data_IF_135091554575
#
_entry.id   IF_135091554575
#
_cell.length_a   1.000
_cell.length_b   1.000
_cell.length_c   1.000
_cell.angle_alpha   90.00
_cell.angle_beta   90.00
_cell.angle_gamma   90.00
#
_symmetry.space_group_name_H-M   'P 1'
#
loop_
_entity.id
_entity.type
_entity.pdbx_description
1 polymer ?
#
# COMPACT_ATOMS: atom_id res chain seq x y z
N UNK A 1 4.83 17.81 0.45
CA UNK A 1 6.19 17.40 1.64
C UNK A 1 5.32 16.77 2.88
N UNK A 2 5.64 15.58 2.91
CA UNK A 2 4.92 14.70 4.05
C UNK A 2 6.20 15.35 5.26
N UNK A 3 6.55 16.35 6.20
CA UNK A 3 7.36 16.52 7.19
C UNK A 3 6.97 16.32 8.20
N UNK A 4 7.61 14.85 8.50
CA UNK A 4 7.80 14.36 9.86
C UNK A 4 9.01 15.02 10.75
N UNK A 5 8.75 16.05 11.44
CA UNK A 5 8.83 17.15 12.17
C UNK A 5 9.72 16.13 13.48
N UNK A 6 10.63 15.53 13.71
CA UNK A 6 11.04 15.23 14.32
C UNK A 6 11.70 16.51 15.86
N UNK A 7 10.58 17.03 16.22
CA UNK A 7 11.17 18.18 17.06
C UNK A 7 11.82 17.31 18.57
N UNK A 8 13.06 17.58 18.79
CA UNK A 8 13.57 17.14 20.13
C UNK A 8 13.54 18.15 20.76
N UNK A 9 11.93 18.88 21.83
CA UNK A 9 12.45 19.59 22.53
C UNK A 9 12.41 18.95 23.63
N UNK A 10 13.93 19.03 24.95
CA UNK A 10 14.14 19.04 26.09
C UNK A 10 13.56 20.34 26.75
N UNK A 11 12.34 20.11 27.90
CA UNK A 11 12.54 20.82 28.75
C UNK A 11 13.33 20.95 29.98
N UNK A 12 14.16 21.52 29.97
CA UNK A 12 14.79 21.51 31.25
C UNK A 12 14.25 21.80 31.88
N UNK A 13 13.97 21.05 33.59
CA UNK A 13 13.87 21.40 35.34
C UNK A 13 15.32 21.76 35.60
N UNK A 14 15.17 22.48 36.44
CA UNK A 14 16.60 22.46 37.28
C UNK A 14 16.03 22.77 38.78
N UNK A 15 16.44 21.33 39.58
CA UNK A 15 17.39 21.23 40.62
C UNK A 15 17.55 20.06 41.26
N UNK A 16 18.95 20.05 42.08
CA UNK A 16 19.63 19.53 42.85
C UNK A 16 19.34 18.15 43.12
N UNK A 17 20.95 17.55 42.66
CA UNK A 17 21.39 16.78 43.45
C UNK A 17 21.24 15.33 44.07
N UNK A 18 22.14 14.46 43.72
CA UNK A 18 22.28 13.00 44.66
C UNK A 18 22.39 12.08 44.13
N UNK A 19 23.48 11.05 43.70
CA UNK A 19 23.35 9.56 43.64
C UNK A 19 23.38 9.28 42.19
N UNK A 20 24.64 9.19 41.36
CA UNK A 20 24.40 7.64 40.05
C UNK A 20 23.97 6.76 40.84
N UNK A 21 23.29 6.62 39.93
CA UNK A 21 22.36 4.85 39.54
C UNK A 21 22.29 4.76 38.25
N UNK A 22 22.84 4.20 37.22
CA UNK A 22 22.31 4.21 35.81
C UNK A 22 21.21 3.18 35.49
N UNK A 23 19.93 3.65 35.86
CA UNK A 23 18.92 3.39 34.80
C UNK A 23 19.23 3.51 33.48
N UNK A 24 19.44 2.46 32.76
CA UNK A 24 19.18 2.12 31.38
C UNK A 24 17.59 2.45 31.12
N UNK A 25 17.72 3.78 31.24
CA UNK A 25 16.13 4.12 30.06
C UNK A 25 15.70 2.97 28.74
N UNK A 26 15.30 1.91 28.94
CA UNK A 26 14.61 1.63 27.77
C UNK A 26 13.57 2.32 26.88
N UNK A 27 14.12 3.03 26.11
CA UNK A 27 13.21 3.42 25.04
C UNK A 27 12.52 2.71 24.53
N UNK A 28 11.53 2.51 25.25
CA UNK A 28 10.17 2.08 24.16
C UNK A 28 9.92 2.90 23.10
N UNK A 29 10.49 2.54 21.44
CA UNK A 29 9.66 3.54 20.73
C UNK A 29 8.65 2.89 20.14
N UNK A 30 8.03 3.71 21.37
CA UNK A 30 6.20 3.07 21.08
C UNK A 30 5.98 3.44 19.36
N UNK A 31 5.51 2.50 18.72
CA UNK A 31 5.20 2.65 17.36
C UNK A 31 4.11 3.51 17.01
N UNK A 32 4.07 4.93 17.74
CA UNK A 32 3.05 5.58 17.78
C UNK A 32 2.56 6.41 17.13
N UNK A 33 3.39 6.80 16.09
CA UNK A 33 2.81 7.97 15.39
C UNK A 33 2.52 7.89 14.33
N UNK A 34 2.81 6.65 13.67
CA UNK A 34 2.35 6.51 12.16
C UNK A 34 0.77 5.95 11.86
N UNK A 35 0.20 7.29 11.76
CA UNK A 35 -1.79 7.36 11.56
C UNK A 35 -0.86 7.89 9.38
N UNK A 36 -1.50 6.09 9.24
CA UNK A 36 -1.56 5.58 8.15
C UNK A 36 -2.83 5.49 7.65
N UNK A 37 -3.19 5.63 6.32
CA UNK A 37 -4.47 5.41 5.59
C UNK A 37 -3.99 3.64 6.25
N UNK A 38 -5.07 2.83 5.58
CA UNK A 38 -5.41 1.68 5.51
C UNK A 38 -5.34 0.64 4.01
N UNK A 39 -4.73 0.13 3.34
CA UNK A 39 -4.97 -0.45 2.08
C UNK A 39 -4.81 -1.64 2.19
N UNK A 40 -5.40 -2.43 0.66
CA UNK A 40 -4.70 -4.11 0.91
C UNK A 40 -4.35 -3.92 -0.16
N UNK A 41 -3.68 -5.01 -0.76
CA UNK A 41 -2.86 -5.35 -1.28
C UNK A 41 -2.94 -6.53 -1.54
N UNK A 42 -3.41 -6.95 -3.06
CA UNK A 42 -3.75 -8.53 -3.85
C UNK A 42 -2.53 -8.79 -4.98
N UNK A 43 -2.37 -10.22 -4.54
CA UNK A 43 -1.43 -10.86 -5.43
C UNK A 43 -2.03 -11.83 -6.03
N UNK A 44 -1.25 -12.62 -6.93
CA UNK A 44 -1.50 -14.42 -6.74
C UNK A 44 -0.01 -15.20 -7.08
N UNK A 45 -0.02 -16.23 -6.64
CA UNK A 45 0.51 -17.04 -6.56
C UNK A 45 1.68 -17.44 -7.67
N UNK A 46 2.78 -17.62 -7.74
CA UNK A 46 3.50 -18.12 -9.53
C UNK A 46 2.53 -19.41 -9.17
N UNK A 47 3.20 -19.80 -11.08
CA UNK A 47 2.76 -20.99 -10.91
C UNK A 47 3.01 -21.95 -10.22
N UNK A 48 2.32 -22.77 -9.48
CA UNK A 48 2.94 -23.79 -8.68
C UNK A 48 2.95 -25.30 -9.91
N UNK A 49 4.22 -26.23 -9.71
CA UNK A 49 3.83 -27.80 -10.25
C UNK A 49 3.09 -28.18 -9.82
N UNK A 50 2.77 -29.25 -10.25
CA UNK A 50 1.84 -30.18 -9.60
C UNK A 50 2.47 -31.24 -8.63
N UNK A 51 2.02 -31.30 -7.50
CA UNK A 51 2.31 -32.13 -6.60
C UNK A 51 2.03 -33.40 -6.28
N UNK A 52 0.93 -33.35 -7.07
CA UNK A 52 0.02 -34.50 -6.94
C UNK A 52 0.64 -35.75 -7.48
N UNK A 53 1.37 -36.39 -6.88
CA UNK A 53 2.25 -37.55 -7.11
C UNK A 53 0.99 -38.74 -7.05
N UNK A 54 -0.51 -38.82 -6.57
CA UNK A 54 -1.19 -40.01 -6.13
C UNK A 54 -2.05 -39.82 -7.45
N UNK A 55 -2.23 -41.09 -8.32
CA UNK A 55 -3.46 -40.80 -9.07
C UNK A 55 -4.75 -41.14 -8.72
N UNK A 56 -6.19 -40.72 -8.25
CA UNK A 56 -7.06 -40.91 -7.40
C UNK A 56 -7.85 -41.60 -8.84
N UNK A 57 -8.58 -42.83 -8.37
CA UNK A 57 -9.15 -43.74 -9.56
C UNK A 57 -10.99 -43.11 -9.30
N UNK A 58 -10.99 -41.88 -9.75
CA UNK A 58 -12.30 -41.25 -10.21
C UNK A 58 -12.59 -39.93 -10.88
N UNK A 59 -12.44 -39.59 -12.21
CA UNK A 59 -12.59 -38.40 -12.82
C UNK A 59 -14.24 -38.01 -13.18
N UNK A 60 -14.24 -37.11 -12.63
CA UNK A 60 -15.62 -36.47 -13.07
C UNK A 60 -15.30 -34.79 -12.18
N UNK A 61 -15.32 -33.95 -12.57
CA UNK A 61 -14.92 -32.74 -12.66
C UNK A 61 -13.61 -31.80 -11.40
N UNK A 62 -12.60 -31.88 -12.04
CA UNK A 62 -11.33 -31.29 -11.57
C UNK A 62 -11.35 -30.24 -12.28
N UNK A 63 -10.62 -29.18 -11.86
CA UNK A 63 -10.48 -27.85 -12.24
C UNK A 63 -8.75 -27.95 -13.18
N UNK A 64 -8.85 -27.74 -13.92
CA UNK A 64 -7.28 -27.69 -14.85
C UNK A 64 -5.94 -27.26 -13.84
N UNK A 65 -4.93 -28.32 -14.48
CA UNK A 65 -4.07 -27.99 -13.82
C UNK A 65 -3.20 -26.92 -13.83
N UNK A 66 -1.95 -26.31 -12.61
CA UNK A 66 -1.43 -24.86 -12.84
C UNK A 66 -2.85 -23.52 -12.03
N UNK A 67 -3.01 -23.79 -11.42
CA UNK A 67 -3.71 -22.58 -10.68
C UNK A 67 -3.15 -21.87 -10.00
N UNK A 68 -3.09 -20.14 -10.09
CA UNK A 68 -2.51 -19.28 -9.39
C UNK A 68 -3.66 -19.25 -7.91
N UNK A 69 -3.15 -19.37 -6.60
CA UNK A 69 -4.22 -18.89 -5.75
C UNK A 69 -4.30 -17.37 -5.18
N UNK A 70 -5.47 -16.31 -5.13
CA UNK A 70 -5.09 -15.36 -4.91
C UNK A 70 -4.99 -14.89 -3.38
N UNK A 71 -4.16 -13.97 -3.02
CA UNK A 71 -3.80 -13.66 -1.93
C UNK A 71 -4.27 -11.92 -1.74
N UNK A 72 -5.08 -11.85 -0.37
CA UNK A 72 -5.48 -10.76 -0.24
C UNK A 72 -4.93 -10.24 1.44
N UNK A 73 -4.22 -8.74 1.57
CA UNK A 73 -3.45 -8.86 3.22
C UNK A 73 -3.75 -7.28 3.33
N UNK A 74 -3.99 -6.74 4.47
CA UNK A 74 -4.11 -5.39 4.81
C UNK A 74 -2.68 -4.71 5.64
N UNK A 75 -2.43 -3.72 4.85
CA UNK A 75 -1.17 -2.85 4.87
C UNK A 75 -1.74 -1.38 5.16
N UNK A 76 -0.70 -0.91 6.53
CA UNK A 76 -0.82 0.59 7.12
C UNK A 76 0.30 1.29 6.96
N UNK A 77 1.32 0.68 6.55
CA UNK A 77 2.73 1.48 6.27
C UNK A 77 2.63 1.45 4.88
N UNK A 78 2.03 2.19 4.00
CA UNK A 78 2.09 2.76 2.75
C UNK A 78 2.02 3.97 2.06
N UNK A 79 2.39 4.41 1.16
CA UNK A 79 2.64 5.59 0.65
C UNK A 79 2.26 5.83 -1.18
N UNK A 80 2.33 6.78 -1.11
CA UNK A 80 2.24 7.74 -3.03
C UNK A 80 4.09 8.08 -2.58
N UNK A 81 4.99 7.83 -4.19
CA UNK A 81 6.10 8.13 -3.87
C UNK A 81 6.45 9.25 -5.09
N UNK A 82 5.49 9.16 -6.44
CA UNK A 82 5.86 10.18 -7.27
C UNK A 82 4.54 9.84 -8.09
N UNK A 83 3.96 10.92 -8.58
CA UNK A 83 2.74 11.55 -9.99
C UNK A 83 3.14 10.89 -10.87
N UNK A 84 4.46 11.23 -11.65
CA UNK A 84 4.66 10.80 -13.01
C UNK A 84 6.17 10.69 -13.45
N UNK A 85 6.35 9.33 -13.71
CA UNK A 85 5.61 8.06 -13.22
C UNK A 85 4.68 7.77 -12.28
N UNK A 86 3.69 7.47 -12.12
CA UNK A 86 3.32 7.35 -10.75
C UNK A 86 3.71 6.04 -9.94
N UNK A 87 4.27 6.39 -8.90
CA UNK A 87 4.70 5.03 -7.77
C UNK A 87 3.86 4.89 -6.61
N UNK A 88 3.90 3.58 -6.24
CA UNK A 88 3.52 3.83 -4.86
C UNK A 88 4.02 2.57 -3.84
N UNK A 89 4.33 2.70 -2.57
CA UNK A 89 5.23 1.59 -2.06
C UNK A 89 4.25 1.16 -0.71
N UNK A 90 4.45 0.27 -0.24
CA UNK A 90 3.95 -0.84 0.98
C UNK A 90 5.14 -1.21 1.43
N UNK A 91 5.44 -1.47 2.90
CA UNK A 91 5.81 -2.09 3.83
C UNK A 91 5.54 -2.83 4.59
N UNK A 92 6.33 -4.79 4.32
CA UNK A 92 5.79 -5.80 4.86
C UNK A 92 6.39 -6.03 6.17
N UNK A 93 6.58 -6.16 7.14
CA UNK A 93 6.57 -7.23 8.20
C UNK A 93 6.75 -8.63 8.35
N UNK A 94 8.48 -9.16 8.20
CA UNK A 94 8.49 -10.46 8.14
C UNK A 94 7.86 -11.14 9.75
N UNK A 95 7.66 -12.45 9.27
CA UNK A 95 6.85 -13.08 10.31
C UNK A 95 7.90 -12.97 11.33
N UNK A 96 7.33 -13.67 12.68
CA UNK A 96 8.42 -14.01 13.69
C UNK A 96 9.24 -15.20 13.45
N UNK A 97 8.92 -15.93 12.51
CA UNK A 97 9.75 -16.94 11.57
C UNK A 97 10.78 -16.48 11.14
N UNK A 98 11.18 -15.23 10.86
CA UNK A 98 12.22 -14.52 9.96
C UNK A 98 11.45 -15.27 8.49
N UNK A 99 10.40 -14.96 8.10
CA UNK A 99 9.93 -15.62 6.70
C UNK A 99 8.96 -13.96 6.19
N UNK A 100 9.61 -13.88 4.43
CA UNK A 100 8.31 -13.23 4.19
C UNK A 100 7.15 -13.02 4.18
N UNK A 101 6.39 -12.28 4.14
CA UNK A 101 4.78 -12.25 4.08
C UNK A 101 4.92 -12.93 2.34
N UNK A 102 3.57 -13.47 2.65
CA UNK A 102 3.05 -14.46 0.98
C UNK A 102 3.08 -12.95 0.07
N UNK A 103 2.56 -12.15 0.34
CA UNK A 103 2.33 -10.70 -0.26
C UNK A 103 3.63 -10.49 -1.02
N UNK A 104 4.46 -10.21 -0.06
CA UNK A 104 5.85 -9.73 -1.34
C UNK A 104 6.79 -11.13 -1.39
N UNK A 105 6.40 -12.10 -1.20
CA UNK A 105 6.64 -13.70 -2.17
C UNK A 105 5.80 -13.42 -3.62
N UNK A 106 5.02 -13.46 -3.86
CA UNK A 106 4.03 -13.42 -4.29
C UNK A 106 3.86 -12.04 -5.78
N UNK A 107 4.44 -11.24 -5.04
CA UNK A 107 4.56 -9.60 -5.88
C UNK A 107 6.22 -9.57 -6.46
N UNK A 108 7.19 -10.39 -5.98
CA UNK A 108 8.51 -10.93 -5.92
C UNK A 108 8.53 -11.29 -7.54
N UNK A 109 7.99 -12.47 -7.13
CA UNK A 109 8.00 -14.03 -8.21
C UNK A 109 6.69 -13.32 -9.27
N UNK A 110 5.79 -13.00 -9.50
CA UNK A 110 4.75 -12.82 -10.50
C UNK A 110 5.02 -10.97 -11.03
N UNK A 111 5.99 -10.25 -10.23
CA UNK A 111 6.36 -8.88 -10.90
C UNK A 111 4.67 -7.64 -11.19
N UNK A 112 3.57 -8.28 -10.43
CA UNK A 112 2.33 -7.43 -9.99
C UNK A 112 1.44 -7.69 -9.00
N UNK A 113 0.78 -6.09 -8.52
CA UNK A 113 -0.25 -6.57 -7.63
C UNK A 113 -0.90 -5.91 -7.82
N UNK A 114 -2.12 -5.81 -7.26
CA UNK A 114 -3.17 -4.42 -6.93
C UNK A 114 -3.08 -3.77 -5.45
N UNK A 115 -3.56 -2.82 -6.13
CA UNK A 115 -3.63 -1.88 -4.11
C UNK A 115 -5.28 -1.52 -4.71
N UNK A 116 -5.94 -1.52 -3.15
CA UNK A 116 -6.88 -0.81 -3.45
C UNK A 116 -6.85 -0.22 -2.00
N UNK A 117 -7.92 0.77 -1.97
CA UNK A 117 -8.39 1.39 -0.58
C UNK A 117 -9.43 0.83 0.23
N UNK A 118 -8.83 0.66 2.01
CA UNK A 118 -9.46 0.47 3.00
C UNK A 118 -10.61 1.33 3.29
N UNK A 119 -11.82 0.86 3.56
CA UNK A 119 -13.00 1.43 3.84
C UNK A 119 -13.72 1.65 4.57
N UNK A 120 -14.31 2.10 5.37
CA UNK A 120 -15.94 1.93 6.49
C UNK A 120 -16.17 0.78 6.23
N UNK A 121 -17.35 0.30 4.76
CA UNK A 121 -17.98 -0.53 5.01
C UNK A 121 -17.15 -1.76 4.77
N UNK A 122 -15.92 -1.55 4.66
CA UNK A 122 -15.09 -2.54 4.43
C UNK A 122 -14.08 -3.22 5.48
N UNK A 123 -14.22 -2.44 6.66
CA UNK A 123 -13.37 -2.55 8.02
C UNK A 123 -13.50 -3.81 8.56
N UNK A 124 -14.55 -5.38 8.55
CA UNK A 124 -14.45 -6.04 8.76
C UNK A 124 -13.98 -7.21 8.17
N UNK A 125 -13.94 -7.31 7.16
CA UNK A 125 -13.32 -7.73 6.04
C UNK A 125 -11.75 -7.48 6.05
N UNK A 126 -11.52 -6.58 6.18
CA UNK A 126 -10.16 -6.05 6.29
C UNK A 126 -9.30 -6.21 7.76
N UNK A 127 -10.12 -6.81 8.23
CA UNK A 127 -9.41 -7.09 9.92
C UNK A 127 -9.68 -8.92 9.91
N UNK A 128 -10.66 -9.36 9.02
CA UNK A 128 -10.49 -10.85 8.76
C UNK A 128 -9.13 -11.40 8.06
N UNK A 129 -9.04 -10.35 7.12
CA UNK A 129 -7.36 -10.13 5.93
C UNK A 129 -6.18 -10.16 7.09
N UNK A 130 -6.48 -9.75 8.10
CA UNK A 130 -5.17 -9.84 8.76
C UNK A 130 -4.80 -10.98 9.05
N UNK A 131 -5.63 -11.30 9.45
CA UNK A 131 -5.04 -13.18 10.07
C UNK A 131 -4.23 -13.94 9.47
N UNK A 132 -3.03 -14.69 9.86
CA UNK A 132 -2.29 -14.87 9.23
C UNK A 132 -2.52 -16.90 9.29
N UNK A 133 -2.75 -16.78 7.75
CA UNK A 133 -3.32 -17.86 7.43
C UNK A 133 -1.98 -18.90 6.14
N UNK A 134 -1.74 -20.40 6.32
CA UNK A 134 -1.06 -20.90 5.69
C UNK A 134 -1.13 -20.39 4.32
N UNK A 135 0.18 -20.77 3.34
CA UNK A 135 0.33 -19.78 2.38
C UNK A 135 -0.77 -20.92 1.17
N UNK A 136 -1.28 -19.96 0.07
CA UNK A 136 -2.06 -20.62 -0.71
C UNK A 136 -3.63 -20.70 -0.15
N UNK A 137 -4.21 -19.99 0.97
CA UNK A 137 -5.53 -19.92 1.27
C UNK A 137 -5.92 -18.31 0.66
N UNK A 138 -7.45 -18.47 0.28
CA UNK A 138 -7.51 -17.30 -0.40
C UNK A 138 -8.03 -16.75 0.23
N UNK A 139 -8.29 -15.42 0.75
CA UNK A 139 -8.66 -14.33 1.69
C UNK A 139 -9.60 -13.72 0.81
N UNK A 140 -9.94 -13.26 0.00
CA UNK A 140 -11.37 -13.03 -0.22
C UNK A 140 -12.28 -13.89 -0.41
N UNK A 141 -12.26 -15.54 -0.50
CA UNK A 141 -12.90 -16.45 -0.03
C UNK A 141 -13.20 -16.30 1.47
N UNK A 142 -12.37 -16.39 2.28
CA UNK A 142 -12.35 -16.46 3.81
C UNK A 142 -13.02 -14.76 3.87
N UNK A 143 -12.76 -13.76 3.69
CA UNK A 143 -13.58 -12.75 4.04
C UNK A 143 -15.25 -12.07 3.43
N UNK A 144 -15.64 -13.00 2.45
CA UNK A 144 -16.71 -12.89 1.70
C UNK A 144 -16.70 -11.92 0.72
N UNK A 145 -15.63 -11.67 0.11
CA UNK A 145 -15.56 -10.70 -1.00
C UNK A 145 -15.51 -11.24 -2.11
N UNK A 146 -16.32 -10.39 -3.20
CA UNK A 146 -16.20 -10.13 -4.60
C UNK A 146 -14.84 -9.64 -5.44
N UNK A 147 -14.66 -10.46 -6.20
CA UNK A 147 -13.02 -10.16 -6.85
C UNK A 147 -13.89 -9.59 -8.33
N UNK A 148 -13.01 -8.51 -8.51
CA UNK A 148 -12.64 -8.44 -9.86
C UNK A 148 -11.53 -8.38 -10.76
N UNK A 149 -11.43 -8.48 -11.43
CA UNK A 149 -10.09 -9.10 -12.38
C UNK A 149 -9.07 -8.03 -12.75
N UNK A 150 -8.21 -7.78 -12.55
CA UNK A 150 -7.51 -6.25 -13.14
C UNK A 150 -7.64 -6.84 -15.04
N UNK A 151 -7.19 -5.48 -15.86
CA UNK A 151 -7.69 -5.47 -16.96
C UNK A 151 -6.41 -5.22 -17.89
N UNK A 152 -5.14 -4.28 -17.02
CA UNK A 152 -4.21 -4.16 -17.65
C UNK A 152 -2.73 -4.94 -17.33
N UNK A 153 -3.06 -5.42 -16.52
CA UNK A 153 -1.76 -6.26 -16.12
C UNK A 153 -1.34 -7.59 -17.10
N UNK A 154 -0.35 -7.85 -17.40
CA UNK A 154 0.11 -9.21 -17.97
C UNK A 154 -0.32 -10.22 -17.47
N UNK A 155 -0.43 -10.44 -16.21
CA UNK A 155 -0.86 -11.47 -15.05
C UNK A 155 -2.07 -11.30 -14.27
N UNK A 156 -2.98 -11.32 -15.13
CA UNK A 156 -4.55 -10.86 -13.90
C UNK A 156 -4.32 -11.27 -12.48
N UNK A 157 -4.75 -10.26 -11.69
CA UNK A 157 -4.85 -10.00 -10.07
C UNK A 157 -5.93 -9.86 -9.87
N UNK A 158 -6.77 -10.53 -8.50
CA UNK A 158 -8.16 -10.43 -8.38
C UNK A 158 -8.02 -9.02 -7.80
N UNK A 159 -9.12 -7.74 -7.59
CA UNK A 159 -9.41 -6.79 -6.65
C UNK A 159 -10.48 -7.14 -6.40
N UNK A 160 -10.73 -6.29 -4.69
CA UNK A 160 -11.78 -5.87 -4.53
C UNK A 160 -12.75 -5.15 -4.86
N UNK A 161 -13.86 -6.03 -5.55
CA UNK A 161 -15.02 -5.09 -6.27
C UNK A 161 -15.59 -4.25 -5.61
N UNK A 162 -15.87 -4.22 -4.38
CA UNK A 162 -16.27 -3.28 -3.31
C UNK A 162 -15.70 -1.96 -2.95
N UNK A 163 -14.48 -2.03 -3.15
CA UNK A 163 -13.48 -0.83 -3.20
C UNK A 163 -13.68 0.36 -4.14
N UNK A 164 -13.73 1.36 -3.82
CA UNK A 164 -14.18 2.40 -4.94
C UNK A 164 -13.18 3.24 -5.32
N UNK A 165 -11.71 2.59 -5.04
CA UNK A 165 -10.04 3.24 -5.59
C UNK A 165 -9.74 1.87 -5.31
N UNK A 166 -8.93 1.42 -6.99
CA UNK A 166 -8.05 0.27 -6.64
C UNK A 166 -6.76 0.87 -8.46
N UNK A 167 -5.66 0.51 -8.02
CA UNK A 167 -4.79 0.84 -8.43
C UNK A 167 -3.82 -0.94 -9.06
N UNK A 168 -3.65 -0.71 -10.17
CA UNK A 168 -2.96 -2.18 -11.25
C UNK A 168 -1.28 -1.54 -10.86
N UNK A 169 -0.67 -2.46 -10.39
CA UNK A 169 1.07 -2.24 -9.98
C UNK A 169 1.78 -3.09 -10.70
N UNK A 170 2.60 -2.81 -11.57
CA UNK A 170 4.09 -3.67 -11.90
C UNK A 170 5.02 -3.24 -11.12
N UNK A 171 5.62 -4.59 -10.55
CA UNK A 171 6.55 -4.39 -8.66
C UNK A 171 7.99 -3.55 -10.14
N UNK A 172 8.50 -2.68 -9.29
CA UNK A 172 9.61 -2.07 -9.63
C UNK A 172 10.87 -2.61 -8.67
N UNK A 173 10.59 -2.94 -7.42
CA UNK A 173 12.07 -2.76 -6.85
C UNK A 173 11.96 -3.28 -5.25
N UNK A 174 12.13 -4.24 -4.73
CA UNK A 174 12.18 -4.25 -2.73
C UNK A 174 13.26 -3.93 -2.15
N UNK A 175 13.18 -3.13 -1.39
CA UNK A 175 14.20 -2.50 -0.32
C UNK A 175 13.99 -3.43 0.82
N UNK A 176 15.34 -3.91 1.48
CA UNK A 176 14.89 -4.70 2.30
C UNK A 176 15.83 -4.22 3.80
N UNK A 177 14.90 -3.93 4.90
CA UNK A 177 15.49 -3.26 5.96
C UNK A 177 15.91 -4.55 6.44
N UNK A 178 16.69 -4.90 7.10
CA UNK A 178 16.95 -5.56 8.81
C UNK A 178 16.86 -5.31 9.60
N UNK A 179 16.34 -5.74 10.94
CA UNK A 179 15.79 -5.45 11.95
C UNK A 179 16.34 -6.35 12.88
N UNK A 180 16.03 -5.92 14.25
CA UNK A 180 16.75 -6.90 15.67
C UNK A 180 15.22 -7.93 15.77
N UNK A 181 15.50 -9.20 15.66
CA UNK A 181 14.26 -10.03 16.21
C UNK A 181 13.29 -9.70 17.38
N UNK A 182 12.22 -9.92 17.44
CA UNK A 182 11.62 -11.26 16.74
C UNK A 182 10.85 -10.75 15.48
N UNK A 183 10.67 -9.48 14.93
CA UNK A 183 9.74 -9.13 13.93
C UNK A 183 10.58 -7.72 13.54
N UNK A 184 11.78 -7.82 13.42
CA UNK A 184 12.82 -6.64 12.60
C UNK A 184 12.95 -6.59 11.11
N UNK A 185 12.69 -7.37 10.27
CA UNK A 185 13.21 -7.02 8.92
C UNK A 185 11.89 -6.91 8.43
N UNK A 186 12.17 -5.61 8.03
CA UNK A 186 11.20 -5.03 7.13
C UNK A 186 11.43 -5.15 5.12
N UNK A 187 10.32 -5.63 4.14
CA UNK A 187 10.63 -5.65 3.08
C UNK A 187 9.77 -4.10 2.61
N UNK A 188 10.35 -3.34 1.97
CA UNK A 188 9.65 -2.28 1.17
C UNK A 188 9.47 -2.13 0.12
N UNK A 189 8.29 -2.42 -0.64
CA UNK A 189 7.59 -3.17 -2.00
C UNK A 189 7.52 -1.75 -2.79
N UNK A 190 8.34 -1.11 -3.76
CA UNK A 190 7.45 -0.37 -4.72
C UNK A 190 7.12 -0.95 -5.98
N UNK A 191 6.08 -0.44 -6.38
CA UNK A 191 5.58 -0.82 -7.52
C UNK A 191 4.88 0.37 -8.44
N UNK A 192 5.00 0.41 -9.87
CA UNK A 192 4.44 1.56 -10.70
C UNK A 192 2.97 0.99 -11.01
N UNK A 193 2.47 2.08 -10.61
CA UNK A 193 0.78 1.90 -11.32
C UNK A 193 0.56 2.41 -12.72
N UNK A 194 0.12 1.31 -13.36
CA UNK A 194 -0.46 0.88 -14.57
C UNK A 194 -1.76 1.16 -15.27
N UNK A 195 -3.07 1.19 -14.43
CA UNK A 195 -4.19 1.31 -14.36
C UNK A 195 -4.36 1.83 -12.83
N UNK A 196 -5.88 2.42 -13.03
CA UNK A 196 -5.99 2.93 -12.16
C UNK A 196 -8.15 2.94 -12.43
N UNK A 197 -8.72 2.54 -11.47
CA UNK A 197 -9.98 1.74 -11.12
C UNK A 197 -10.91 3.12 -10.18
N UNK A 198 -11.72 4.08 -10.15
CA UNK A 198 -12.37 5.07 -9.53
C UNK A 198 -13.85 4.91 -9.76
N UNK A 199 -14.53 4.35 -8.62
CA UNK A 199 -15.92 4.16 -9.05
C UNK A 199 -16.53 5.99 -8.54
N UNK A 200 -17.26 6.02 -9.76
CA UNK A 200 -17.73 7.42 -10.27
C UNK A 200 -18.52 7.88 -9.24
N UNK A 201 -19.29 7.58 -8.01
CA UNK A 201 -20.02 7.70 -7.08
C UNK A 201 -19.35 8.24 -6.17
N UNK A 202 -17.68 8.12 -6.20
CA UNK A 202 -16.43 9.07 -5.24
C UNK A 202 -16.41 10.09 -6.03
N UNK A 203 -16.22 10.41 -7.07
CA UNK A 203 -15.70 11.34 -7.74
C UNK A 203 -16.86 12.83 -7.51
N UNK A 204 -15.87 13.71 -7.82
CA UNK A 204 -16.44 14.99 -8.29
C UNK A 204 -16.86 15.49 -9.29
N UNK A 205 -17.66 16.46 -9.46
CA UNK A 205 -17.64 16.79 -10.91
C UNK A 205 -16.98 17.12 -11.78
N UNK A 206 -15.73 17.55 -10.87
CA UNK A 206 -14.42 18.03 -11.79
C UNK A 206 -13.48 16.85 -11.89
N UNK A 207 -13.95 15.71 -11.54
CA UNK A 207 -13.34 14.57 -11.69
C UNK A 207 -11.96 14.60 -10.59
N UNK A 208 -12.37 15.23 -9.40
CA UNK A 208 -11.10 15.15 -8.49
C UNK A 208 -11.95 14.09 -7.59
N UNK A 209 -11.32 12.76 -6.44
CA UNK A 209 -11.68 12.12 -5.20
C UNK A 209 -12.44 12.93 -4.19
N UNK A 210 -13.46 12.51 -4.33
CA UNK A 210 -14.27 13.16 -2.56
C UNK A 210 -13.92 11.98 -1.38
N UNK A 211 -13.41 12.32 -0.83
CA UNK A 211 -12.68 11.71 -0.25
C UNK A 211 -13.15 11.36 1.24
N UNK A 212 -13.92 12.17 1.85
CA UNK A 212 -15.34 12.14 2.49
C UNK A 212 -16.17 10.98 2.27
N UNK A 213 -16.67 10.70 0.50
CA UNK A 213 -17.44 9.93 -0.06
C UNK A 213 -17.11 8.38 -0.03
N UNK A 214 -15.56 8.21 0.21
CA UNK A 214 -14.89 6.93 0.40
C UNK A 214 -15.13 6.53 1.38
N UNK A 215 -14.82 7.34 2.44
CA UNK A 215 -14.79 7.03 4.09
C UNK A 215 -13.61 5.96 4.24
N UNK A 216 -12.50 6.69 4.02
CA UNK A 216 -11.11 5.58 3.98
C UNK A 216 -11.03 5.42 5.95
N UNK A 217 -10.46 4.09 6.22
CA UNK A 217 -9.67 3.63 7.64
C UNK A 217 -8.64 4.08 7.94
N UNK A 218 -7.77 4.41 8.69
CA UNK A 218 -6.70 4.90 8.68
C UNK A 218 -6.47 3.81 10.17
N UNK A 219 -5.25 3.45 10.60
CA UNK A 219 -4.36 2.91 11.91
C UNK A 219 -4.21 3.61 12.60
N UNK A 220 -4.28 4.08 13.69
CA UNK A 220 -3.80 4.88 14.88
C UNK A 220 -2.48 4.67 15.57
N UNK A 221 -2.28 3.23 15.61
CA UNK A 221 -1.56 2.49 16.38
C UNK A 221 -2.93 1.52 17.24
N UNK A 222 -1.90 0.72 17.85
CA UNK A 222 -2.34 -0.42 19.13
C UNK A 222 -3.40 -1.50 18.25
N UNK A 223 -4.50 -1.11 18.27
CA UNK A 223 -5.79 -1.46 17.82
C UNK A 223 -6.57 -0.39 17.26
N UNK A 224 -6.15 0.70 17.40
CA UNK A 224 -7.20 1.65 17.64
C UNK A 224 -7.77 2.46 15.85
N UNK A 225 -8.91 2.30 15.09
CA UNK A 225 -8.51 3.05 13.79
C UNK A 225 -9.53 4.60 13.75
N UNK A 226 -9.09 5.00 13.13
CA UNK A 226 -10.06 5.94 12.71
C UNK A 226 -10.76 6.14 10.86
N UNK A 227 -11.74 7.09 10.99
CA UNK A 227 -12.24 7.19 9.83
C UNK A 227 -12.52 8.34 9.35
N UNK A 228 -11.78 8.81 8.18
CA UNK A 228 -12.22 10.26 7.28
C UNK A 228 -13.80 10.13 6.68
N UNK A 229 -14.20 11.01 7.64
CA UNK A 229 -15.39 11.82 7.09
C UNK A 229 -15.64 13.23 6.44
N UNK A 230 -15.04 13.50 6.61
CA UNK A 230 -15.03 15.34 6.68
C UNK A 230 -14.20 15.31 6.21
N UNK A 231 -13.50 16.71 5.30
CA UNK A 231 -12.06 17.11 5.03
C UNK A 231 -11.77 18.59 4.41
N UNK A 232 -10.94 19.41 4.72
CA UNK A 232 -11.03 21.10 4.73
C UNK A 232 -10.22 21.14 3.81
N UNK A 233 -9.98 22.06 2.91
CA UNK A 233 -9.42 22.35 1.80
C UNK A 233 -8.04 23.61 2.74
N UNK A 234 -7.16 23.57 2.28
CA UNK A 234 -6.06 23.99 3.11
C UNK A 234 -4.96 24.11 1.99
N UNK A 235 -4.56 25.75 1.27
CA UNK A 235 -4.11 26.32 0.01
C UNK A 235 -2.92 26.76 0.31
N UNK A 236 -1.56 25.96 0.15
CA UNK A 236 -0.18 26.49 1.21
C UNK A 236 0.11 27.86 0.02
N UNK A 237 -0.03 29.23 0.78
CA UNK A 237 0.71 30.64 0.57
C UNK A 237 1.62 30.26 -0.77
N UNK A 238 1.63 30.81 -1.60
CA UNK A 238 2.54 31.78 -2.25
C UNK A 238 2.73 30.29 -3.59
N UNK A 239 1.76 29.47 -3.79
CA UNK A 239 1.82 28.02 -3.97
C UNK A 239 1.89 28.54 -5.72
N UNK A 240 2.80 28.84 -6.64
CA UNK A 240 2.96 28.78 -7.93
C UNK A 240 2.31 28.26 -8.77
N UNK A 241 1.57 28.29 -10.19
CA UNK A 241 0.88 26.94 -10.82
C UNK A 241 1.78 25.79 -11.24
N UNK A 242 2.91 26.12 -11.28
CA UNK A 242 4.18 25.06 -11.66
C UNK A 242 4.01 23.93 -10.34
N UNK A 243 3.97 25.00 -8.88
CA UNK A 243 4.10 23.77 -8.19
C UNK A 243 2.37 23.12 -7.62
N UNK A 244 1.32 23.42 -7.81
CA UNK A 244 0.33 22.75 -7.89
C UNK A 244 0.09 22.18 -9.19
N UNK A 245 0.56 22.32 -10.66
CA UNK A 245 1.08 21.30 -11.47
C UNK A 245 1.63 20.36 -11.09
N UNK A 246 2.75 20.00 -10.72
CA UNK A 246 3.67 19.03 -9.91
C UNK A 246 3.02 17.65 -9.22
N UNK A 247 2.16 18.38 -8.43
CA UNK A 247 1.08 17.44 -7.47
C UNK A 247 -0.25 17.12 -7.86
N UNK A 248 -0.88 17.46 -9.35
CA UNK A 248 -2.08 17.11 -9.69
C UNK A 248 -1.97 15.58 -10.36
N UNK A 249 -1.00 15.03 -10.46
CA UNK A 249 -1.12 14.21 -11.03
C UNK A 249 -2.17 13.98 -12.13
N UNK A 250 -1.95 14.76 -13.25
CA UNK A 250 -3.07 14.78 -14.24
C UNK A 250 -2.20 14.34 -15.44
N UNK A 251 -2.05 12.99 -15.79
CA UNK A 251 -0.96 12.51 -16.97
C UNK A 251 -0.89 13.40 -18.50
N UNK A 252 -2.33 13.68 -18.71
CA UNK A 252 -2.93 14.65 -19.85
C UNK A 252 -1.73 15.95 -19.99
N UNK A 253 -2.15 16.52 -18.94
CA UNK A 253 -1.39 17.98 -18.27
C UNK A 253 0.29 17.70 -18.24
N UNK A 254 0.77 16.30 -17.52
CA UNK A 254 1.80 16.55 -17.83
C UNK A 254 2.64 15.89 -19.31
N UNK A 255 1.45 15.16 -19.94
CA UNK A 255 2.03 15.13 -21.24
C UNK A 255 2.39 16.35 -22.17
N UNK A 256 1.62 16.91 -22.18
CA UNK A 256 1.47 18.60 -22.78
C UNK A 256 2.36 19.23 -22.44
N UNK A 257 2.31 19.63 -20.69
CA UNK A 257 3.98 20.39 -20.71
C UNK A 257 5.05 19.85 -21.19
N UNK A 258 5.43 18.39 -21.01
CA UNK A 258 6.66 17.84 -21.72
C UNK A 258 6.87 18.11 -23.11
N UNK A 259 5.51 17.78 -23.20
CA UNK A 259 5.91 18.19 -25.33
C UNK A 259 5.78 19.77 -25.29
N UNK A 260 5.83 20.83 -24.81
CA UNK A 260 6.10 22.05 -24.74
C UNK A 260 7.26 22.85 -24.15
N UNK A 261 7.66 22.03 -23.46
CA UNK A 261 9.23 22.13 -22.74
C UNK A 261 10.06 21.53 -23.93
N UNK A 262 9.42 20.89 -24.61
CA UNK A 262 10.81 19.90 -25.82
C UNK A 262 11.14 20.97 -27.07
N UNK A 263 9.53 21.75 -27.31
CA UNK A 263 9.22 22.53 -28.27
C UNK A 263 10.29 24.20 -28.03
N UNK A 264 10.55 24.33 -26.43
CA UNK A 264 11.26 24.98 -25.86
C UNK A 264 12.76 24.79 -25.68
N UNK A 265 13.36 23.58 -26.44
CA UNK A 265 14.76 22.71 -26.04
C UNK A 265 14.91 22.80 -24.48
N UNK A 266 14.17 22.49 -23.90
CA UNK A 266 14.59 21.80 -22.15
C UNK A 266 14.62 20.63 -21.95
N UNK A 267 15.98 19.98 -21.72
CA UNK A 267 16.17 18.95 -21.90
C UNK A 267 15.70 18.14 -20.93
N UNK A 268 15.34 16.07 -21.03
CA UNK A 268 14.07 15.52 -20.93
C UNK A 268 15.11 15.04 -18.99
N UNK A 269 15.79 15.42 -19.05
CA UNK A 269 16.52 15.15 -17.69
C UNK A 269 16.31 16.37 -16.64
N UNK A 270 15.38 16.20 -16.09
CA UNK A 270 14.47 17.15 -14.81
C UNK A 270 16.16 17.69 -13.94
N UNK A 271 15.49 18.85 -13.23
CA UNK A 271 17.05 19.62 -12.56
C UNK A 271 17.48 18.75 -11.31
N UNK A 272 18.60 18.63 -10.98
CA UNK A 272 19.03 17.86 -9.97
C UNK A 272 18.88 17.64 -9.18
#
# INVERSE_FOLDING_TARGET
MAASIFTNEKKKKKKKKGEKGDEEKTFKTDEEEQRHMKCWISTVSPLQPDTSTTPSPSATSAPPPTRRTANLAPFSQFNNLTFDPPFVMFSANQTPSLQQKDTVRNVEATGVFCWQLATWDLREAVNITAEQVPYGVDEFERASLDKEWSTTLKIPVPMVKASPVRFECEYHSTLRLPGNPPMGTVDVVIGKVVGIHIDDRVLTKDGKIDVAKTQPIARCGYYDYAVVRETFEMIIPGTTEAIRYGMEGNVRKHKAAREAAKENGVSESGPP
#
